data_IF_819333177652
#
_entry.id   IF_819333177652
#
_cell.length_a   1.000
_cell.length_b   1.000
_cell.length_c   1.000
_cell.angle_alpha   90.00
_cell.angle_beta   90.00
_cell.angle_gamma   90.00
#
_symmetry.space_group_name_H-M   'P 1'
#
loop_
_entity.id
_entity.type
_entity.pdbx_description
1 polymer ?
#
# COMPACT_ATOMS: atom_id res chain seq x y z
N UNK A 1 -2.61 -20.39 78.23
CA UNK A 1 -1.43 -18.65 79.19
C UNK A 1 -2.59 -17.73 78.60
N UNK A 2 -3.49 -17.31 78.67
CA UNK A 2 -3.80 -16.03 79.59
C UNK A 2 -2.95 -15.03 79.09
N UNK A 3 -3.45 -13.74 78.95
CA UNK A 3 -4.34 -13.06 79.68
C UNK A 3 -4.54 -11.55 78.58
N UNK A 4 -5.60 -11.29 77.88
CA UNK A 4 -6.86 -9.99 78.47
C UNK A 4 -6.12 -8.83 78.31
N UNK A 5 -7.17 -7.86 77.88
CA UNK A 5 -7.82 -6.80 78.40
C UNK A 5 -8.27 -6.04 77.50
N UNK A 6 -9.63 -5.82 76.47
CA UNK A 6 -10.61 -5.80 77.31
C UNK A 6 -10.76 -4.05 77.25
N UNK A 7 -11.32 -3.24 76.85
CA UNK A 7 -13.17 -2.85 76.70
C UNK A 7 -12.95 -1.68 77.88
N UNK A 8 -13.92 -1.05 77.95
CA UNK A 8 -14.99 -0.63 77.09
C UNK A 8 -15.94 0.85 76.57
N UNK A 9 -17.03 1.37 76.32
CA UNK A 9 -17.99 1.76 75.27
C UNK A 9 -18.72 3.02 75.30
N UNK A 10 -19.08 3.77 74.66
CA UNK A 10 -20.70 4.05 74.97
C UNK A 10 -21.33 4.66 73.60
N UNK A 11 -22.32 3.78 73.30
CA UNK A 11 -23.84 4.62 73.21
C UNK A 11 -24.37 4.89 71.74
N UNK A 12 -25.32 4.83 71.33
CA UNK A 12 -26.60 4.25 71.13
C UNK A 12 -27.36 4.44 70.01
N UNK A 13 -28.44 3.85 69.77
CA UNK A 13 -29.60 3.17 69.30
C UNK A 13 -29.89 3.94 67.68
N UNK A 14 -30.15 3.35 67.00
CA UNK A 14 -31.25 3.30 66.24
C UNK A 14 -32.94 3.30 66.75
N UNK A 15 -33.66 3.62 66.22
CA UNK A 15 -34.39 3.92 64.58
C UNK A 15 -35.73 5.18 64.51
N UNK A 16 -36.17 5.61 63.48
CA UNK A 16 -37.35 5.78 63.29
C UNK A 16 -37.71 6.77 62.31
N UNK A 17 -38.96 5.87 61.20
CA UNK A 17 -39.19 6.49 60.15
C UNK A 17 -40.70 7.32 60.73
N UNK A 18 -40.27 8.62 59.92
CA UNK A 18 -41.55 8.84 59.18
C UNK A 18 -42.01 10.75 59.35
N UNK A 19 -42.49 11.16 57.84
CA UNK A 19 -43.71 12.36 57.38
C UNK A 19 -42.72 13.75 58.33
N UNK A 20 -42.63 14.57 57.74
CA UNK A 20 -43.45 15.16 56.52
C UNK A 20 -43.04 16.25 55.65
N UNK A 21 -43.89 16.22 54.66
CA UNK A 21 -43.33 17.77 53.71
C UNK A 21 -43.15 18.84 53.59
N UNK A 22 -42.43 20.05 53.53
CA UNK A 22 -42.62 21.05 53.00
C UNK A 22 -41.22 21.33 52.30
N UNK A 23 -41.89 21.51 50.87
CA UNK A 23 -41.08 22.47 49.86
C UNK A 23 -39.78 23.11 49.78
N UNK A 24 -38.96 23.57 49.10
CA UNK A 24 -38.49 24.23 48.47
C UNK A 24 -37.79 23.98 46.84
N UNK A 25 -38.37 24.40 46.33
CA UNK A 25 -38.12 24.61 44.93
C UNK A 25 -36.95 25.19 44.59
N UNK A 26 -35.71 24.94 43.78
CA UNK A 26 -35.04 25.60 43.16
C UNK A 26 -33.49 25.33 43.30
N UNK A 27 -33.23 24.92 41.89
CA UNK A 27 -32.19 25.14 41.57
C UNK A 27 -30.68 23.81 42.08
N UNK A 28 -30.94 22.11 41.88
CA UNK A 28 -29.75 21.55 41.93
C UNK A 28 -29.58 20.37 40.82
N UNK A 29 -30.49 20.26 39.12
CA UNK A 29 -30.83 20.15 38.38
C UNK A 29 -29.71 20.45 37.41
N UNK A 30 -29.42 21.75 37.01
CA UNK A 30 -28.62 21.95 35.80
C UNK A 30 -27.09 21.54 35.67
N UNK A 31 -26.67 21.96 36.65
CA UNK A 31 -25.15 21.52 36.67
C UNK A 31 -24.33 20.27 36.26
N UNK A 32 -25.17 18.94 36.42
CA UNK A 32 -24.64 18.03 35.78
C UNK A 32 -24.97 17.88 34.66
N UNK A 33 -26.44 18.33 34.06
CA UNK A 33 -26.20 18.52 32.33
C UNK A 33 -25.45 19.33 31.69
N UNK A 34 -24.48 20.28 32.55
CA UNK A 34 -23.54 21.18 31.80
C UNK A 34 -22.48 20.56 31.54
N UNK A 35 -21.54 19.78 32.88
CA UNK A 35 -20.68 19.41 32.60
C UNK A 35 -20.95 17.86 32.10
N UNK A 36 -21.68 17.28 31.50
CA UNK A 36 -21.98 15.90 30.49
C UNK A 36 -21.39 16.51 29.06
N UNK A 37 -22.75 17.91 28.80
CA UNK A 37 -22.40 18.19 27.99
C UNK A 37 -21.25 19.00 27.49
N UNK A 38 -20.91 19.82 27.99
CA UNK A 38 -19.05 19.59 27.80
C UNK A 38 -17.98 18.97 27.85
N UNK A 39 -18.14 17.90 28.30
CA UNK A 39 -17.71 16.81 28.50
C UNK A 39 -18.27 15.95 26.53
N UNK A 40 -19.40 15.81 26.38
CA UNK A 40 -19.71 15.61 25.00
C UNK A 40 -19.26 16.61 24.47
N UNK A 41 -19.60 17.66 23.93
CA UNK A 41 -18.90 18.92 23.51
C UNK A 41 -17.40 18.81 22.93
N UNK A 42 -16.82 18.72 24.30
CA UNK A 42 -15.11 18.51 24.40
C UNK A 42 -14.80 16.78 23.62
N UNK A 43 -16.02 15.96 23.84
CA UNK A 43 -15.26 14.69 22.97
C UNK A 43 -16.10 14.46 21.66
N UNK A 44 -16.59 15.25 21.19
CA UNK A 44 -17.33 15.86 19.70
C UNK A 44 -16.15 16.57 19.17
N UNK A 45 -15.64 17.68 20.01
CA UNK A 45 -14.84 18.57 19.22
C UNK A 45 -13.51 17.06 19.04
N UNK A 46 -12.86 16.62 20.02
CA UNK A 46 -11.66 16.17 19.91
C UNK A 46 -12.13 14.89 18.85
N UNK A 47 -13.17 14.21 18.46
CA UNK A 47 -13.75 12.94 17.40
C UNK A 47 -13.61 13.82 15.89
N UNK A 48 -13.83 15.33 16.01
CA UNK A 48 -14.36 15.82 14.80
C UNK A 48 -12.91 16.64 14.53
N UNK A 49 -11.66 16.38 15.52
CA UNK A 49 -10.46 17.20 15.42
C UNK A 49 -9.48 15.92 14.79
N UNK A 50 -10.13 15.12 14.08
CA UNK A 50 -8.67 14.88 13.22
C UNK A 50 -7.84 15.96 13.02
N UNK A 51 -6.58 16.10 13.40
CA UNK A 51 -5.49 16.95 13.17
C UNK A 51 -5.54 17.52 11.78
N UNK A 52 -6.39 18.16 10.93
CA UNK A 52 -6.00 18.51 9.57
C UNK A 52 -4.74 19.61 8.96
N UNK A 53 -3.86 19.36 9.81
CA UNK A 53 -2.61 19.68 8.97
C UNK A 53 -2.03 18.76 7.91
N UNK A 54 -3.05 17.84 7.86
CA UNK A 54 -2.75 16.97 6.48
C UNK A 54 -3.13 17.73 5.15
N UNK A 55 -2.30 18.16 4.06
CA UNK A 55 -2.40 19.29 3.33
C UNK A 55 -3.99 19.12 2.60
N UNK A 56 -4.68 19.79 2.60
CA UNK A 56 -6.08 19.93 2.07
C UNK A 56 -6.32 19.46 0.37
N UNK A 57 -5.67 19.14 -0.18
CA UNK A 57 -4.91 19.29 -1.64
C UNK A 57 -4.55 17.81 -1.87
N UNK A 58 -4.65 16.78 -2.57
CA UNK A 58 -3.49 16.00 -3.12
C UNK A 58 -3.10 16.84 -4.64
N UNK A 59 -1.71 16.66 -4.64
CA UNK A 59 -1.33 16.69 -6.24
C UNK A 59 -1.34 15.86 -6.74
N UNK A 60 -1.88 16.15 -7.98
CA UNK A 60 -2.52 14.78 -8.84
C UNK A 60 -2.02 15.77 -10.94
N UNK A 61 -1.88 14.79 -11.43
CA UNK A 61 -1.50 15.03 -13.18
C UNK A 61 -2.82 14.48 -13.77
N UNK A 62 -3.28 14.94 -14.75
CA UNK A 62 -4.83 14.68 -15.02
C UNK A 62 -4.38 14.97 -16.54
N UNK A 63 -5.07 13.72 -16.82
CA UNK A 63 -5.40 13.46 -18.60
C UNK A 63 -6.57 13.69 -19.51
N UNK A 64 -7.22 14.11 -19.92
CA UNK A 64 -8.41 14.28 -20.82
C UNK A 64 -8.51 13.25 -21.50
N UNK A 65 -9.74 12.99 -22.32
CA UNK A 65 -10.73 11.76 -23.09
C UNK A 65 -9.77 11.47 -24.39
N UNK A 66 -8.82 12.82 -24.84
CA UNK A 66 -7.94 13.14 -25.84
C UNK A 66 -6.74 12.22 -25.40
N UNK A 67 -6.37 11.68 -24.15
CA UNK A 67 -5.33 11.41 -23.90
C UNK A 67 -4.00 12.55 -23.51
N UNK A 68 -4.65 13.92 -23.85
CA UNK A 68 -4.37 15.01 -23.76
C UNK A 68 -3.39 15.42 -22.37
N UNK A 69 -2.04 15.41 -21.52
CA UNK A 69 -1.92 16.23 -20.61
C UNK A 69 -2.76 17.51 -20.48
N UNK A 70 -3.42 17.39 -19.64
CA UNK A 70 -4.71 19.02 -19.37
C UNK A 70 -3.64 20.19 -18.57
N UNK A 71 -3.30 19.05 -17.35
CA UNK A 71 -2.34 19.99 -16.01
C UNK A 71 -1.08 18.90 -15.29
N UNK A 72 0.34 19.13 -15.48
CA UNK A 72 1.05 18.50 -15.15
C UNK A 72 1.30 18.76 -13.48
N UNK A 73 0.64 18.12 -12.30
CA UNK A 73 0.94 18.42 -10.93
C UNK A 73 -0.08 19.58 -10.38
N UNK A 74 -1.46 19.39 -10.54
CA UNK A 74 -2.79 20.14 -10.15
C UNK A 74 -2.93 19.35 -8.67
N UNK A 75 -3.08 21.20 -7.48
CA UNK A 75 -3.56 20.52 -6.32
C UNK A 75 -4.94 20.28 -6.23
N UNK A 76 -5.26 19.19 -6.03
CA UNK A 76 -6.91 18.77 -6.59
C UNK A 76 -6.83 18.37 -4.80
N UNK A 77 -8.74 19.43 -4.44
CA UNK A 77 -9.03 19.19 -3.06
C UNK A 77 -9.44 17.67 -2.74
N UNK A 78 -9.26 17.06 -1.37
CA UNK A 78 -9.86 15.48 -1.35
C UNK A 78 -11.05 15.47 -1.31
N UNK A 79 -11.98 16.85 -0.89
CA UNK A 79 -13.59 16.29 -1.14
C UNK A 79 -14.08 16.60 -2.56
N UNK A 80 -12.98 17.13 -3.32
CA UNK A 80 -13.26 16.99 -4.96
C UNK A 80 -12.97 15.83 -5.23
N UNK A 81 -12.36 14.81 -4.91
CA UNK A 81 -11.65 13.66 -5.29
C UNK A 81 -12.84 12.39 -4.80
N UNK A 82 -13.56 12.82 -3.51
CA UNK A 82 -14.83 11.72 -3.03
C UNK A 82 -15.08 12.26 -3.49
N UNK A 83 -16.01 13.59 -3.80
CA UNK A 83 -17.50 13.60 -4.46
C UNK A 83 -17.51 13.58 -6.07
N UNK A 84 -16.48 14.19 -7.10
CA UNK A 84 -16.45 14.18 -7.81
C UNK A 84 -15.92 12.93 -9.06
N UNK A 85 -14.74 12.21 -8.15
CA UNK A 85 -14.20 10.95 -8.79
C UNK A 85 -14.85 9.24 -8.42
N UNK A 86 -15.39 9.76 -6.74
CA UNK A 86 -16.48 8.30 -6.39
C UNK A 86 -15.40 7.93 -5.49
N UNK A 87 -14.47 8.55 -4.92
CA UNK A 87 -12.97 8.03 -3.85
C UNK A 87 -13.63 8.16 -2.51
N UNK A 88 -13.65 6.50 -1.92
CA UNK A 88 -13.92 6.68 -0.39
C UNK A 88 -12.54 7.51 0.24
N UNK A 89 -13.20 7.76 0.83
CA UNK A 89 -12.18 8.15 2.23
C UNK A 89 -10.89 7.56 2.52
N UNK A 90 -11.35 5.96 2.81
CA UNK A 90 -10.08 4.75 2.68
C UNK A 90 -9.14 4.82 1.75
N UNK A 91 -9.57 5.22 0.42
CA UNK A 91 -8.57 4.95 -0.88
C UNK A 91 -7.64 6.25 -0.53
N UNK A 92 -8.23 7.51 -0.36
CA UNK A 92 -7.52 8.71 0.02
C UNK A 92 -6.60 8.29 0.75
N UNK A 93 -6.84 8.12 2.19
CA UNK A 93 -5.80 7.76 3.18
C UNK A 93 -4.53 6.92 2.93
N UNK A 94 -4.79 5.38 1.90
CA UNK A 94 -3.90 4.75 0.99
C UNK A 94 -3.31 5.82 -0.03
N UNK A 95 -3.41 6.27 -0.54
CA UNK A 95 -2.97 7.41 -1.83
C UNK A 95 -2.14 8.38 -0.72
N UNK A 96 -2.61 9.37 -0.04
CA UNK A 96 -2.30 10.43 0.69
C UNK A 96 -0.69 9.93 1.73
N UNK A 97 0.44 9.51 0.97
CA UNK A 97 1.37 9.23 1.93
C UNK A 97 1.88 9.91 2.79
N UNK A 98 1.65 11.46 3.38
CA UNK A 98 1.67 12.26 4.39
C UNK A 98 2.07 11.52 5.35
N UNK A 99 1.23 9.99 5.83
CA UNK A 99 1.64 9.95 7.18
C UNK A 99 1.88 8.19 7.46
N UNK A 100 2.70 7.65 6.58
CA UNK A 100 3.07 6.42 6.67
C UNK A 100 4.33 5.64 5.52
N UNK A 101 5.61 5.64 5.52
CA UNK A 101 6.52 4.69 5.28
C UNK A 101 6.45 3.43 4.96
N UNK A 102 4.84 3.29 5.38
CA UNK A 102 4.66 1.79 4.83
C UNK A 102 4.49 1.57 3.58
N UNK A 103 5.20 0.60 2.87
CA UNK A 103 4.66 0.38 1.67
C UNK A 103 3.33 -0.33 1.38
N UNK A 104 2.64 0.46 0.31
CA UNK A 104 1.53 0.02 0.40
C UNK A 104 1.25 -1.03 -0.32
N UNK A 105 0.42 -2.35 0.23
CA UNK A 105 -0.03 -3.56 -0.49
C UNK A 105 -0.09 -2.83 -2.30
N UNK A 106 0.10 -3.73 -2.94
CA UNK A 106 -0.51 -3.78 -4.38
C UNK A 106 -1.26 -3.79 -4.59
N UNK A 107 -2.68 -3.24 -4.85
CA UNK A 107 -4.41 -3.74 -5.23
C UNK A 107 -4.63 -3.23 -6.78
N UNK A 108 -5.56 -3.44 -7.29
CA UNK A 108 -6.16 -2.77 -8.39
C UNK A 108 -7.61 -3.49 -8.15
N UNK A 109 -8.48 -2.32 -7.46
CA UNK A 109 -10.03 -2.30 -7.44
C UNK A 109 -10.71 -1.90 -8.05
N UNK A 110 -11.16 -2.29 -9.06
CA UNK A 110 -12.50 -2.46 -10.32
C UNK A 110 -13.70 -1.92 -9.31
N UNK A 111 -13.94 -0.73 -9.77
CA UNK A 111 -15.42 0.10 -9.48
C UNK A 111 -16.54 -0.02 -10.45
N UNK A 112 -17.75 0.34 -10.22
CA UNK A 112 -18.60 1.20 -11.00
C UNK A 112 -18.15 2.15 -12.30
N UNK A 113 -17.58 2.96 -11.80
CA UNK A 113 -17.28 3.67 -12.85
C UNK A 113 -15.95 4.37 -12.87
N UNK A 114 -14.89 3.60 -12.17
CA UNK A 114 -13.50 3.87 -12.40
C UNK A 114 -12.91 2.73 -11.86
N UNK A 115 -11.48 2.21 -12.34
CA UNK A 115 -10.34 1.24 -11.87
C UNK A 115 -9.11 1.92 -10.93
N UNK A 116 -9.55 2.01 -9.77
CA UNK A 116 -8.14 2.28 -8.51
C UNK A 116 -7.37 1.37 -9.23
N UNK A 117 -6.06 2.22 -8.92
CA UNK A 117 -4.41 0.99 -9.06
C UNK A 117 -3.71 1.71 -8.32
N UNK A 118 -3.04 1.33 -7.41
CA UNK A 118 -1.74 1.43 -6.63
C UNK A 118 -0.81 0.20 -7.19
N UNK A 119 -0.24 0.30 -7.83
CA UNK A 119 1.16 -1.03 -8.07
C UNK A 119 2.48 -0.07 -8.24
N UNK A 120 3.10 -0.44 -6.74
CA UNK A 120 4.49 0.19 -6.53
C UNK A 120 4.53 1.66 -6.61
N UNK A 121 5.19 2.26 -7.51
CA UNK A 121 5.44 3.64 -7.16
C UNK A 121 4.39 4.37 -8.01
N UNK A 122 3.44 3.89 -8.38
CA UNK A 122 2.56 4.64 -9.74
C UNK A 122 1.07 4.18 -8.58
N UNK A 123 0.15 5.15 -8.59
CA UNK A 123 -1.32 5.42 -7.77
C UNK A 123 -1.65 6.44 -8.99
N UNK A 124 -2.84 5.78 -9.08
CA UNK A 124 -3.96 6.38 -10.23
C UNK A 124 -5.39 5.62 -10.30
N UNK A 125 -6.22 6.94 -10.45
CA UNK A 125 -7.56 6.20 -10.47
C UNK A 125 -8.09 6.46 -12.67
N UNK A 126 -8.27 5.69 -12.90
CA UNK A 126 -8.66 5.54 -14.63
C UNK A 126 -9.69 4.90 -13.98
N UNK A 127 -10.85 6.05 -15.41
CA UNK A 127 -12.15 6.12 -15.84
C UNK A 127 -11.76 5.83 -17.72
N UNK A 128 -13.59 5.83 -17.93
CA UNK A 128 -13.84 5.81 -19.20
C UNK A 128 -12.97 7.14 -20.23
N UNK A 129 -12.90 8.32 -19.40
CA UNK A 129 -12.20 9.38 -20.22
C UNK A 129 -11.60 10.50 -19.49
N UNK A 130 -10.67 10.13 -18.42
CA UNK A 130 -9.70 10.38 -17.42
C UNK A 130 -9.14 9.71 -16.61
N UNK A 131 -7.63 10.40 -16.82
CA UNK A 131 -6.33 9.01 -15.94
C UNK A 131 -6.12 10.61 -15.22
N UNK A 132 -6.07 10.42 -13.35
CA UNK A 132 -5.24 10.77 -12.62
C UNK A 132 -4.50 10.46 -11.88
N UNK A 133 -3.23 10.16 -12.17
CA UNK A 133 -2.17 9.86 -10.98
C UNK A 133 -1.96 10.61 -9.99
N UNK A 134 -2.03 10.32 -9.02
CA UNK A 134 -1.57 10.47 -7.62
C UNK A 134 0.19 11.01 -7.48
N UNK A 135 0.97 12.26 -7.55
CA UNK A 135 1.83 12.68 -7.49
C UNK A 135 2.44 12.62 -5.69
N UNK A 136 2.95 11.98 -5.62
CA UNK A 136 3.85 12.25 -4.35
C UNK A 136 4.32 13.07 -3.82
N UNK A 137 3.67 14.03 -2.89
CA UNK A 137 4.43 15.47 -2.28
C UNK A 137 5.67 15.33 -1.72
N UNK A 138 6.48 14.28 -1.41
CA UNK A 138 7.23 14.54 -1.02
C UNK A 138 8.90 14.10 -1.97
N UNK A 139 8.16 13.56 -3.52
CA UNK A 139 9.42 13.24 -4.37
C UNK A 139 9.78 14.36 -5.55
N UNK A 140 10.52 14.44 -5.60
CA UNK A 140 11.35 15.49 -7.43
C UNK A 140 10.55 14.62 -8.00
N UNK A 141 9.72 14.70 -8.85
CA UNK A 141 9.72 13.95 -10.09
C UNK A 141 10.74 13.21 -11.07
N UNK A 142 10.94 12.23 -10.07
CA UNK A 142 12.15 11.23 -10.82
C UNK A 142 11.91 10.88 -12.14
N UNK A 143 12.79 10.57 -12.57
CA UNK A 143 13.06 10.44 -14.05
C UNK A 143 12.06 9.35 -14.54
N UNK A 144 11.94 8.21 -13.92
CA UNK A 144 11.13 7.42 -13.98
C UNK A 144 9.35 7.76 -14.33
N UNK A 145 9.22 8.72 -13.43
CA UNK A 145 7.76 9.34 -13.18
C UNK A 145 7.58 10.27 -14.36
N UNK A 146 8.19 10.70 -14.80
CA UNK A 146 8.29 11.96 -15.70
C UNK A 146 8.53 11.04 -17.39
N UNK A 147 8.88 9.88 -17.40
CA UNK A 147 9.03 9.31 -18.10
C UNK A 147 7.46 8.11 -18.39
N UNK A 148 7.10 7.97 -17.42
CA UNK A 148 5.95 7.22 -17.19
C UNK A 148 4.86 7.97 -17.52
N UNK A 149 4.58 9.52 -17.23
CA UNK A 149 3.76 10.50 -17.57
C UNK A 149 3.73 10.77 -19.01
N UNK A 150 5.28 10.14 -20.01
CA UNK A 150 5.25 10.27 -21.34
C UNK A 150 4.75 9.59 -22.21
N UNK A 151 5.13 8.16 -21.81
CA UNK A 151 4.50 6.93 -22.02
C UNK A 151 2.96 6.71 -21.98
N UNK A 152 2.54 7.39 -20.67
CA UNK A 152 0.98 6.95 -20.68
C UNK A 152 0.32 8.17 -21.80
N UNK A 153 0.88 9.01 -21.98
CA UNK A 153 0.50 10.42 -23.00
C UNK A 153 -0.04 9.85 -24.48
N UNK A 154 1.63 8.89 -25.00
CA UNK A 154 1.63 8.55 -25.91
C UNK A 154 0.94 7.37 -26.35
N UNK A 155 0.36 6.25 -25.01
CA UNK A 155 -0.44 5.02 -25.51
C UNK A 155 -1.77 5.60 -25.62
N UNK A 156 -2.21 6.68 -24.58
CA UNK A 156 -3.70 6.99 -24.69
C UNK A 156 -3.90 8.03 -26.31
N UNK A 157 -3.29 8.55 -26.76
CA UNK A 157 -3.21 8.93 -27.98
C UNK A 157 -3.64 8.41 -29.04
N UNK A 158 -2.60 7.38 -28.87
CA UNK A 158 -2.60 5.94 -29.54
C UNK A 158 -4.21 5.32 -30.10
N UNK A 159 -5.58 6.45 -30.30
CA UNK A 159 -6.49 5.94 -30.87
C UNK A 159 -6.67 4.62 -32.15
N UNK A 160 -5.85 4.99 -33.30
CA UNK A 160 -5.42 4.40 -34.41
C UNK A 160 -4.83 3.54 -34.40
N UNK A 161 -4.08 3.11 -33.68
CA UNK A 161 -2.86 1.90 -33.73
C UNK A 161 -3.67 0.56 -32.72
N UNK A 162 -4.55 0.73 -31.98
CA UNK A 162 -5.26 0.04 -30.70
C UNK A 162 -6.59 -0.26 -30.79
N UNK A 163 -7.13 -1.07 -31.00
CA UNK A 163 -8.79 -1.60 -31.16
C UNK A 163 -9.56 -1.38 -29.44
N UNK A 164 -8.39 -1.52 -28.67
CA UNK A 164 -8.66 -1.50 -26.98
C UNK A 164 -9.54 0.03 -26.66
N UNK A 165 -10.02 -0.18 -25.72
CA UNK A 165 -11.06 1.08 -24.97
C UNK A 165 -9.92 2.27 -24.08
N UNK A 166 -10.21 3.29 -24.10
CA UNK A 166 -9.30 4.37 -23.36
C UNK A 166 -8.87 3.52 -21.43
N UNK A 167 -9.65 3.02 -20.76
CA UNK A 167 -9.69 2.51 -19.87
C UNK A 167 -8.12 1.06 -19.86
N UNK A 168 -8.45 0.56 -20.92
CA UNK A 168 -7.63 -0.73 -21.14
C UNK A 168 -6.17 -0.07 -21.41
N UNK A 169 -6.08 0.83 -22.13
CA UNK A 169 -4.54 1.81 -22.57
C UNK A 169 -4.08 2.09 -21.45
N UNK A 170 -4.59 2.63 -20.63
CA UNK A 170 -4.18 3.19 -19.41
C UNK A 170 -3.70 2.52 -18.83
N UNK A 171 -4.58 1.24 -18.04
CA UNK A 171 -3.97 -0.15 -17.29
C UNK A 171 -2.87 -0.16 -17.80
N UNK A 172 -3.01 -0.67 -19.01
CA UNK A 172 -1.60 -1.36 -19.95
C UNK A 172 -0.30 -0.69 -19.94
N UNK A 173 -0.52 0.73 -19.65
CA UNK A 173 0.35 1.15 -19.50
C UNK A 173 0.95 1.89 -17.97
N UNK A 174 0.38 1.52 -16.85
CA UNK A 174 0.47 1.55 -16.17
C UNK A 174 1.45 0.15 -15.79
N UNK A 175 0.79 -1.46 -16.51
CA UNK A 175 1.53 -2.43 -15.83
C UNK A 175 2.67 -2.63 -16.68
N UNK A 176 2.71 -1.52 -18.33
CA UNK A 176 4.29 -2.08 -18.58
C UNK A 176 5.52 -1.09 -18.16
N UNK A 177 4.72 0.24 -17.06
CA UNK A 177 5.81 1.25 -16.30
C UNK A 177 5.99 -0.20 -15.45
N UNK A 178 5.15 -0.89 -14.23
CA UNK A 178 5.71 -1.43 -13.23
C UNK A 178 6.38 -2.25 -13.73
N UNK A 179 6.02 -3.25 -14.68
CA UNK A 179 6.90 -4.43 -14.78
C UNK A 179 8.41 -4.00 -15.20
N UNK A 180 8.22 -2.84 -15.83
CA UNK A 180 9.73 -2.25 -16.61
C UNK A 180 10.42 -1.49 -15.30
N UNK A 181 9.98 -1.10 -14.32
CA UNK A 181 10.58 -0.87 -12.80
C UNK A 181 11.02 -2.06 -12.53
N UNK A 182 9.79 -3.23 -12.07
CA UNK A 182 10.56 -4.86 -11.56
C UNK A 182 11.47 -5.32 -12.33
N UNK A 183 11.87 -5.51 -13.30
CA UNK A 183 13.23 -5.86 -14.50
C UNK A 183 14.04 -4.99 -14.04
N UNK A 184 13.98 -3.68 -14.12
CA UNK A 184 15.51 -3.30 -13.92
C UNK A 184 15.74 -3.14 -12.24
N UNK A 185 14.70 -3.68 -11.03
CA UNK A 185 15.31 -3.68 -9.90
C UNK A 185 16.22 -5.24 -9.60
N UNK A 186 15.06 -6.36 -10.09
CA UNK A 186 15.47 -7.29 -10.11
C UNK A 186 17.21 -7.49 -11.37
N UNK A 187 17.25 -6.70 -12.16
CA UNK A 187 18.50 -6.83 -12.63
C UNK A 187 19.65 -6.04 -12.13
N UNK A 188 19.13 -5.28 -11.19
CA UNK A 188 20.49 -4.21 -10.07
C UNK A 188 20.86 -4.89 -9.04
N UNK A 189 19.55 -6.04 -8.51
CA UNK A 189 19.85 -7.42 -7.49
C UNK A 189 20.66 -7.97 -7.75
N UNK A 190 20.14 -9.12 -9.24
CA UNK A 190 20.96 -9.90 -10.02
C UNK A 190 22.36 -9.91 -9.66
N UNK A 191 22.71 -8.63 -10.41
CA UNK A 191 23.98 -8.07 -10.85
C UNK A 191 25.12 -8.09 -9.77
N UNK A 192 24.33 -6.83 -8.53
CA UNK A 192 25.11 -6.84 -7.31
C UNK A 192 24.99 -8.42 -6.58
N UNK A 193 24.55 -9.50 -6.61
CA UNK A 193 24.38 -10.17 -6.00
C UNK A 193 25.31 -11.55 -6.84
N UNK A 194 25.59 -11.43 -7.73
CA UNK A 194 26.71 -12.31 -8.64
C UNK A 194 27.71 -11.30 -8.21
N UNK A 195 28.26 -10.40 -8.28
CA UNK A 195 29.48 -9.41 -7.88
C UNK A 195 29.88 -9.85 -6.44
N UNK A 196 28.96 -9.84 -5.03
CA UNK A 196 29.46 -10.19 -4.32
C UNK A 196 29.85 -11.79 -3.73
N UNK A 197 28.74 -12.77 -4.63
CA UNK A 197 29.15 -14.16 -4.60
C UNK A 197 30.57 -14.44 -4.94
N UNK A 198 31.18 -13.95 -6.16
CA UNK A 198 32.28 -13.98 -6.92
C UNK A 198 33.61 -13.19 -6.21
N UNK A 199 32.93 -12.21 -5.47
CA UNK A 199 34.04 -11.70 -4.29
C UNK A 199 34.46 -12.52 -2.97
N UNK A 200 33.25 -13.35 -2.87
CA UNK A 200 33.57 -14.22 -1.29
C UNK A 200 34.34 -15.27 -2.22
N UNK A 201 33.80 -15.93 -3.26
CA UNK A 201 34.65 -17.19 -3.61
C UNK A 201 36.10 -16.59 -3.67
N UNK A 202 36.57 -15.77 -3.98
CA UNK A 202 37.91 -16.01 -4.42
C UNK A 202 38.89 -15.01 -2.65
N UNK A 203 38.18 -14.59 -2.05
CA UNK A 203 38.48 -14.24 -0.03
C UNK A 203 37.20 -14.09 0.57
N UNK A 204 37.36 -14.69 1.94
CA UNK A 204 36.20 -14.44 2.93
C UNK A 204 36.78 -13.48 3.86
N UNK A 205 35.76 -12.74 4.03
CA UNK A 205 35.89 -11.18 4.77
C UNK A 205 34.98 -11.39 5.04
N UNK A 206 34.49 -10.27 6.77
CA UNK A 206 33.76 -10.21 7.45
C UNK A 206 32.80 -8.98 6.91
N UNK A 207 33.84 -8.27 6.11
CA UNK A 207 32.90 -6.86 5.64
C UNK A 207 32.30 -7.66 4.21
N UNK A 208 32.33 -7.96 3.48
CA UNK A 208 31.29 -8.77 2.64
C UNK A 208 30.71 -9.89 2.65
N UNK A 209 30.80 -10.65 3.96
CA UNK A 209 29.75 -11.42 4.45
C UNK A 209 28.59 -10.35 5.34
N UNK A 210 28.87 -9.76 5.48
CA UNK A 210 27.83 -8.79 5.90
C UNK A 210 27.10 -7.86 5.01
N UNK A 211 28.22 -7.76 4.12
CA UNK A 211 27.28 -7.07 2.31
C UNK A 211 26.38 -8.11 1.96
N UNK A 212 26.91 -9.32 2.14
CA UNK A 212 25.93 -10.11 1.88
C UNK A 212 24.69 -10.34 2.26
N UNK A 213 24.56 -10.50 3.58
CA UNK A 213 23.34 -10.26 4.48
C UNK A 213 22.48 -9.35 4.02
N UNK A 214 22.79 -8.14 3.76
CA UNK A 214 22.38 -7.00 3.63
C UNK A 214 22.00 -7.01 2.26
N UNK A 215 22.07 -7.90 1.17
CA UNK A 215 21.76 -8.27 0.09
C UNK A 215 20.60 -8.79 -0.09
N UNK A 216 20.60 -10.03 0.47
CA UNK A 216 20.16 -11.00 1.09
C UNK A 216 18.76 -10.46 1.37
N UNK A 217 18.66 -9.61 2.68
CA UNK A 217 17.45 -8.61 2.69
C UNK A 217 16.79 -8.09 1.84
N UNK A 218 17.59 -7.53 1.04
CA UNK A 218 17.00 -6.32 -0.62
C UNK A 218 16.08 -7.47 -1.20
N UNK A 219 17.24 -8.50 -1.75
CA UNK A 219 16.42 -9.81 -2.42
C UNK A 219 15.33 -10.32 -2.00
N UNK A 220 15.51 -10.55 -0.68
CA UNK A 220 13.80 -10.63 0.14
C UNK A 220 13.04 -9.66 -0.23
N UNK A 221 12.53 -9.15 0.16
CA UNK A 221 11.96 -7.97 0.11
C UNK A 221 12.08 -7.17 -0.97
N UNK A 222 12.44 -7.52 -2.46
CA UNK A 222 11.94 -7.01 -3.77
C UNK A 222 11.04 -8.59 -4.34
N UNK A 223 11.79 -10.02 -3.57
CA UNK A 223 10.74 -10.93 -4.27
C UNK A 223 9.67 -11.19 -3.62
N UNK A 224 9.13 -10.24 -2.11
CA UNK A 224 7.86 -10.27 -1.42
C UNK A 224 7.08 -9.30 -2.70
N UNK A 225 7.33 -8.03 -3.03
CA UNK A 225 7.26 -7.43 -3.93
C UNK A 225 6.70 -8.06 -4.82
N UNK A 226 8.13 -8.40 -5.58
CA UNK A 226 7.39 -8.72 -7.01
C UNK A 226 5.89 -9.91 -6.81
N UNK A 227 6.20 -10.41 -5.95
CA UNK A 227 5.08 -11.60 -5.37
C UNK A 227 4.00 -10.90 -5.44
N UNK A 228 3.40 -10.34 -4.12
CA UNK A 228 2.39 -9.12 -4.11
C UNK A 228 1.59 -8.72 -5.67
N UNK A 229 2.67 -8.05 -6.09
CA UNK A 229 1.96 -7.42 -7.65
C UNK A 229 1.58 -8.85 -8.40
N UNK A 230 2.51 -9.85 -8.58
CA UNK A 230 1.58 -10.85 -9.54
C UNK A 230 0.39 -11.33 -8.81
N UNK A 231 0.22 -11.97 -7.56
CA UNK A 231 -0.65 -12.34 -7.04
C UNK A 231 -2.32 -11.19 -6.98
N UNK A 232 -1.90 -10.00 -7.17
CA UNK A 232 -3.06 -9.08 -7.55
C UNK A 232 -3.29 -9.05 -9.19
N UNK A 233 -2.62 -9.72 -10.15
CA UNK A 233 -3.09 -9.76 -11.08
C UNK A 233 -3.71 -11.00 -11.44
N UNK A 234 -3.12 -12.17 -10.59
CA UNK A 234 -3.78 -13.42 -10.31
C UNK A 234 -5.17 -13.40 -9.73
N UNK A 235 -5.14 -12.86 -8.60
CA UNK A 235 -6.71 -12.52 -8.12
C UNK A 235 -7.67 -11.67 -8.90
N UNK A 236 -7.17 -10.75 -10.02
CA UNK A 236 -7.98 -10.40 -10.99
C UNK A 236 -8.44 -10.91 -11.49
N UNK A 237 -7.22 -11.59 -12.62
CA UNK A 237 -7.85 -12.86 -13.42
C UNK A 237 -8.35 -14.01 -13.00
N UNK A 238 -9.06 -14.75 -11.80
CA UNK A 238 -9.80 -15.28 -11.08
C UNK A 238 -11.31 -14.54 -11.07
N UNK A 239 -11.68 -13.40 -11.23
CA UNK A 239 -12.64 -12.77 -11.01
C UNK A 239 -13.61 -12.52 -12.26
N UNK A 240 -14.20 -12.76 -13.37
CA UNK A 240 -15.05 -12.49 -14.25
C UNK A 240 -15.49 -11.08 -14.24
N UNK A 241 -16.42 -11.30 -13.05
CA UNK A 241 -17.13 -9.88 -12.59
C UNK A 241 -16.65 -8.49 -12.83
N UNK A 242 -14.75 -8.58 -12.22
CA UNK A 242 -14.46 -7.49 -12.15
C UNK A 242 -13.34 -7.55 -13.71
N UNK A 243 -13.34 -8.52 -14.46
CA UNK A 243 -12.57 -8.73 -15.44
C UNK A 243 -13.49 -7.89 -16.33
N UNK A 244 -14.89 -8.28 -16.87
CA UNK A 244 -16.08 -7.46 -17.22
C UNK A 244 -16.21 -6.20 -16.95
N UNK A 245 -16.00 -6.22 -15.74
CA UNK A 245 -16.18 -4.98 -14.97
C UNK A 245 -15.18 -3.80 -14.94
N UNK A 246 -14.14 -4.00 -16.19
CA UNK A 246 -13.20 -3.12 -16.27
C UNK A 246 -13.45 -2.53 -17.68
N UNK A 247 -14.21 -2.50 -18.78
CA UNK A 247 -14.84 -2.04 -19.75
C UNK A 247 -15.35 -0.90 -19.35
N UNK A 248 -15.13 0.22 -18.52
CA UNK A 248 -15.78 1.32 -18.29
C UNK A 248 -16.41 2.48 -19.11
N UNK A 249 -16.43 2.13 -20.45
CA UNK A 249 -16.28 2.72 -21.52
C UNK A 249 -18.15 1.94 -22.18
N UNK A 250 -17.80 0.85 -22.36
CA UNK A 250 -19.04 0.25 -22.53
C UNK A 250 -20.24 0.44 -21.42
N UNK A 251 -20.01 0.15 -20.11
CA UNK A 251 -20.32 0.98 -19.19
C UNK A 251 -20.99 2.05 -19.13
N UNK A 252 -20.43 2.95 -19.48
CA UNK A 252 -20.68 4.81 -19.36
C UNK A 252 -21.65 4.51 -20.68
N UNK A 253 -22.01 3.86 -22.02
CA UNK A 253 -22.72 4.07 -22.92
C UNK A 253 -24.04 2.89 -22.75
N UNK A 254 -24.01 2.79 -21.32
CA UNK A 254 -25.38 1.52 -20.97
C UNK A 254 -25.35 0.58 -21.78
N UNK A 255 -24.36 -0.33 -22.03
CA UNK A 255 -24.42 -1.56 -22.73
C UNK A 255 -23.05 -1.97 -21.85
N UNK A 256 -23.12 -2.40 -20.65
CA UNK A 256 -22.46 -3.21 -20.08
C UNK A 256 -21.93 -4.83 -20.28
N UNK A 257 -20.81 -5.22 -20.31
CA UNK A 257 -20.26 -6.16 -21.62
C UNK A 257 -20.28 -6.79 -20.36
N UNK A 258 -21.00 -8.66 -21.11
CA UNK A 258 -21.45 -9.53 -20.61
C UNK A 258 -20.13 -10.50 -19.62
N UNK A 259 -20.14 -10.83 -18.31
CA UNK A 259 -19.41 -11.67 -17.34
C UNK A 259 -18.77 -12.53 -18.33
N UNK A 260 -18.78 -13.39 -19.39
CA UNK A 260 -17.93 -13.90 -20.57
C UNK A 260 -17.60 -13.46 -21.52
N UNK A 261 -17.63 -11.90 -21.49
CA UNK A 261 -17.08 -11.07 -22.89
C UNK A 261 -15.94 -10.07 -22.57
N UNK A 262 -15.02 -10.80 -21.66
CA UNK A 262 -13.48 -9.96 -21.26
C UNK A 262 -12.30 -11.03 -22.16
N UNK A 263 -12.66 -11.77 -22.99
CA UNK A 263 -11.34 -12.47 -23.50
C UNK A 263 -9.88 -11.36 -23.98
N UNK A 264 -10.06 -10.20 -24.47
CA UNK A 264 -9.47 -9.22 -24.90
C UNK A 264 -8.38 -8.57 -23.70
N UNK A 265 -9.45 -8.15 -22.52
CA UNK A 265 -8.46 -7.62 -21.41
C UNK A 265 -8.20 -9.24 -20.41
N UNK A 266 -8.34 -10.36 -20.65
CA UNK A 266 -7.83 -11.57 -19.61
C UNK A 266 -6.55 -11.88 -20.70
N UNK A 267 -6.47 -11.80 -21.85
CA UNK A 267 -5.22 -12.14 -22.29
C UNK A 267 -4.04 -11.12 -22.28
N UNK A 268 -4.33 -10.05 -22.67
CA UNK A 268 -3.40 -8.99 -21.83
C UNK A 268 -3.18 -8.93 -20.15
N UNK A 269 -4.42 -9.11 -19.39
CA UNK A 269 -3.69 -9.37 -18.02
C UNK A 269 -2.82 -10.93 -17.98
N UNK A 270 -2.98 -11.83 -18.22
CA UNK A 270 -2.37 -13.12 -18.47
C UNK A 270 -0.81 -12.60 -19.12
N UNK A 271 -0.38 -11.87 -20.19
CA UNK A 271 0.53 -11.91 -20.55
C UNK A 271 1.29 -11.14 -19.67
N UNK A 272 0.70 -10.44 -18.71
CA UNK A 272 1.55 -9.45 -17.77
C UNK A 272 1.64 -10.32 -16.61
N UNK A 273 0.89 -11.04 -16.07
CA UNK A 273 1.08 -11.99 -15.13
C UNK A 273 2.09 -12.86 -15.19
N UNK A 274 2.21 -14.02 -16.39
CA UNK A 274 3.59 -14.69 -16.49
C UNK A 274 4.86 -13.84 -16.95
N UNK A 275 4.84 -12.71 -17.63
CA UNK A 275 6.10 -11.95 -17.41
C UNK A 275 6.46 -11.65 -16.09
N UNK A 276 5.49 -11.12 -14.76
CA UNK A 276 5.48 -10.92 -13.34
C UNK A 276 6.11 -11.79 -13.31
N UNK A 277 5.63 -13.22 -13.21
CA UNK A 277 5.96 -14.73 -12.41
C UNK A 277 7.03 -14.90 -13.15
N UNK A 278 7.71 -14.67 -14.08
CA UNK A 278 8.91 -14.97 -14.38
C UNK A 278 9.84 -14.22 -13.95
N UNK A 279 9.49 -13.01 -13.71
CA UNK A 279 10.25 -11.92 -12.45
C UNK A 279 10.55 -12.65 -11.23
N UNK A 280 9.37 -13.60 -11.03
CA UNK A 280 9.45 -14.12 -9.20
C UNK A 280 10.27 -15.32 -9.16
N UNK A 281 9.89 -16.19 -10.03
CA UNK A 281 10.69 -17.40 -10.47
C UNK A 281 12.57 -17.21 -10.63
N UNK A 282 12.61 -16.53 -11.06
CA UNK A 282 14.12 -15.71 -11.52
C UNK A 282 14.77 -15.16 -10.22
N UNK A 283 14.51 -14.55 -9.46
CA UNK A 283 14.50 -13.72 -8.22
C UNK A 283 14.63 -15.35 -7.42
N UNK A 284 13.40 -16.03 -6.75
CA UNK A 284 13.65 -17.08 -6.18
C UNK A 284 15.15 -17.81 -6.34
N UNK A 285 15.42 -17.99 -7.86
CA UNK A 285 16.24 -18.99 -7.98
C UNK A 285 17.29 -18.46 -7.47
N UNK A 286 17.36 -16.85 -7.91
CA UNK A 286 18.89 -15.97 -7.11
C UNK A 286 18.94 -16.02 -5.52
N UNK A 287 17.70 -16.31 -5.02
CA UNK A 287 17.83 -16.56 -3.49
C UNK A 287 18.49 -17.91 -3.26
N UNK A 288 17.77 -18.88 -4.07
CA UNK A 288 18.46 -20.17 -3.31
C UNK A 288 19.85 -20.41 -3.78
N UNK A 289 20.06 -19.84 -4.71
CA UNK A 289 22.04 -19.82 -5.00
C UNK A 289 22.91 -19.00 -3.87
N UNK A 290 22.37 -17.88 -3.64
CA UNK A 290 22.47 -17.20 -2.58
C UNK A 290 23.05 -18.76 -1.08
N UNK A 291 21.92 -18.84 -0.70
CA UNK A 291 21.66 -20.09 0.03
C UNK A 291 22.41 -20.78 0.32
N UNK A 292 22.70 -21.25 -1.02
CA UNK A 292 23.59 -22.70 -1.31
C UNK A 292 25.31 -22.10 -1.33
N UNK A 293 25.59 -21.18 -2.06
CA UNK A 293 26.94 -20.16 -1.21
C UNK A 293 27.28 -20.26 -0.21
N UNK A 294 26.39 -19.42 0.63
CA UNK A 294 26.26 -19.58 1.89
C UNK A 294 26.51 -20.56 2.85
N UNK A 295 25.65 -21.78 2.45
CA UNK A 295 26.22 -22.97 2.94
C UNK A 295 27.79 -23.38 2.56
N UNK A 296 28.03 -23.41 1.90
CA UNK A 296 28.98 -23.72 0.93
C UNK A 296 30.78 -22.92 1.58
N UNK A 297 29.92 -21.82 1.71
CA UNK A 297 31.22 -20.71 2.21
C UNK A 297 31.17 -20.88 3.37
N UNK A 298 29.96 -21.12 4.30
CA UNK A 298 30.16 -21.62 5.84
C UNK A 298 30.93 -22.71 5.84
N UNK A 299 30.92 -24.01 5.21
CA UNK A 299 31.72 -25.15 5.13
C UNK A 299 33.30 -25.21 4.80
N UNK A 300 33.45 -24.22 4.03
CA UNK A 300 34.88 -24.35 3.84
C UNK A 300 35.45 -23.57 4.76
N UNK A 301 35.08 -22.47 5.64
CA UNK A 301 35.65 -21.24 6.52
C UNK A 301 35.35 -22.84 7.77
N UNK A 302 35.20 -23.47 7.79
CA UNK A 302 35.03 -24.54 9.13
C UNK A 302 36.05 -25.18 8.82
N UNK A 303 36.32 -25.77 7.59
CA UNK A 303 36.89 -26.58 7.09
C UNK A 303 38.72 -26.15 7.31
N UNK A 304 38.72 -24.96 6.74
CA UNK A 304 39.71 -23.82 6.91
C UNK A 304 40.45 -24.12 8.44
N UNK A 305 39.57 -23.73 9.12
CA UNK A 305 39.87 -23.10 10.54
C UNK A 305 40.57 -24.53 11.01
N UNK A 306 39.56 -25.81 10.93
CA UNK A 306 39.96 -27.08 11.46
C UNK A 306 41.59 -27.32 11.17
N UNK A 307 41.65 -27.47 9.37
CA UNK A 307 42.72 -27.48 9.26
C UNK A 307 44.03 -26.95 9.79
N UNK A 308 43.91 -25.67 9.88
CA UNK A 308 44.45 -24.80 10.91
C UNK A 308 44.86 -24.98 12.18
N UNK A 309 43.84 -25.52 13.12
CA UNK A 309 43.88 -25.99 14.27
C UNK A 309 44.96 -27.19 14.17
N UNK A 310 44.61 -28.42 13.06
CA UNK A 310 45.18 -29.58 12.96
C UNK A 310 46.78 -29.43 12.61
N UNK A 311 47.13 -28.35 11.39
CA UNK A 311 48.47 -27.79 11.70
C UNK A 311 49.46 -26.99 12.93
N UNK A 312 48.96 -27.04 14.14
CA UNK A 312 49.44 -26.06 14.63
C UNK A 312 49.84 -26.79 16.25
N UNK A 313 49.72 -28.27 16.41
CA UNK A 313 50.40 -29.27 16.65
C UNK A 313 51.07 -29.94 15.99
#
# INVERSE_FOLDING_TARGET
>A
MLCQQTLPPHATHLPIIRLFNTTTKGTMVQANSDYASMILEKNLMHRNHVSYTESQTLRCTVFDAQGTLVSPSMDIKRTELITKHGLFPRDIRKIDQTNHSFEIAPAISVRRTSILVSLLHIRCLIKADTVILFDDSGSRTSRAHSQFIAELESKLKSTQQSDLPYEIRALEAVLVSALANLDAEMKVNTTVTKGVLAELEEEITREKLRFLLIQNKKISTFAQKATLVRDVIDELLENDDDLAGMYLTAKKNGVPRSVDDHAEIEMLLESYYNHCDEIVQTINRVINNVRTSEEIINISSWIVTEINLCYLD
#
